data_IF_743765250813
#
_entry.id   IF_743765250813
#
_cell.length_a   1.000
_cell.length_b   1.000
_cell.length_c   1.000
_cell.angle_alpha   90.00
_cell.angle_beta   90.00
_cell.angle_gamma   90.00
#
_symmetry.space_group_name_H-M   'P 1'
#
loop_
_entity.id
_entity.type
_entity.pdbx_description
1 polymer ?
#
# COMPACT_ATOMS: atom_id res chain seq x y z
N UNK A 1 41.79 41.80 17.72
CA UNK A 1 40.96 41.58 18.96
C UNK A 1 40.51 40.02 18.45
N UNK A 2 40.42 38.92 18.89
CA UNK A 2 39.70 38.18 18.81
C UNK A 2 39.24 37.48 19.80
N UNK A 3 37.80 37.23 19.65
CA UNK A 3 36.98 36.94 20.74
C UNK A 3 36.73 35.04 21.06
N UNK A 4 37.20 34.97 21.77
CA UNK A 4 37.12 33.21 21.99
C UNK A 4 35.68 33.25 22.89
N UNK A 5 34.65 32.37 22.18
CA UNK A 5 33.43 31.56 22.80
C UNK A 5 33.62 30.52 22.99
N UNK A 6 33.60 30.08 24.17
CA UNK A 6 33.81 28.74 24.89
C UNK A 6 31.68 28.52 24.91
N UNK A 7 31.55 27.71 23.61
CA UNK A 7 30.24 26.93 24.01
C UNK A 7 30.65 25.70 24.34
N UNK A 8 29.29 25.00 25.39
CA UNK A 8 29.27 23.67 25.44
C UNK A 8 27.80 22.76 25.14
N UNK A 9 27.71 22.10 24.06
CA UNK A 9 26.99 21.42 23.66
C UNK A 9 26.60 20.33 24.50
N UNK A 10 25.27 20.37 25.04
CA UNK A 10 24.61 19.45 25.32
C UNK A 10 23.64 18.36 24.77
N UNK A 11 23.66 17.47 24.68
CA UNK A 11 23.07 17.04 23.50
C UNK A 11 22.68 15.45 24.72
N UNK A 12 21.17 15.22 24.73
CA UNK A 12 20.51 14.23 25.07
C UNK A 12 20.12 13.22 24.78
N UNK A 13 20.36 12.81 23.80
CA UNK A 13 20.08 12.08 22.58
C UNK A 13 18.96 11.95 21.57
N UNK A 14 19.06 11.37 20.42
CA UNK A 14 18.51 11.09 19.33
C UNK A 14 17.01 11.79 19.23
N UNK A 15 16.58 10.46 20.55
CA UNK A 15 15.03 10.66 20.81
C UNK A 15 14.59 11.83 20.47
N UNK A 16 15.01 12.92 21.47
CA UNK A 16 14.37 14.42 21.85
C UNK A 16 14.23 14.80 20.67
N UNK A 17 15.45 14.89 19.87
CA UNK A 17 15.70 15.39 18.57
C UNK A 17 14.37 14.70 17.38
N UNK A 18 13.79 13.78 17.54
CA UNK A 18 12.76 13.01 16.46
C UNK A 18 11.76 13.51 16.85
N UNK A 19 11.46 13.61 18.16
CA UNK A 19 10.28 13.75 18.89
C UNK A 19 9.97 15.42 18.45
N UNK A 20 10.77 16.38 18.64
CA UNK A 20 10.27 17.68 19.20
C UNK A 20 10.37 17.67 16.99
N UNK A 21 10.57 16.96 16.17
CA UNK A 21 10.05 16.86 14.45
C UNK A 21 9.45 16.13 14.48
N UNK A 22 8.70 15.42 15.23
CA UNK A 22 7.28 14.31 15.05
C UNK A 22 8.08 13.05 14.16
N UNK A 23 9.17 12.82 13.99
CA UNK A 23 9.65 11.83 13.35
C UNK A 23 10.32 10.17 14.46
N UNK A 24 9.58 10.56 15.36
CA UNK A 24 9.66 9.38 16.40
C UNK A 24 8.81 7.82 15.84
N UNK A 25 9.33 6.98 16.23
CA UNK A 25 8.45 5.58 15.64
C UNK A 25 7.27 5.54 16.01
N UNK A 26 6.33 5.50 14.57
CA UNK A 26 4.85 5.66 14.82
C UNK A 26 4.23 6.99 15.23
N UNK A 27 5.34 8.13 15.07
CA UNK A 27 5.01 9.23 15.35
C UNK A 27 4.22 9.63 13.85
N UNK A 28 3.77 11.92 14.42
CA UNK A 28 2.69 11.86 13.04
C UNK A 28 3.28 12.12 11.99
N UNK A 29 4.36 11.99 11.17
CA UNK A 29 5.06 11.44 10.18
C UNK A 29 4.85 10.58 10.01
N UNK A 30 5.24 9.19 10.36
CA UNK A 30 4.82 8.23 10.18
C UNK A 30 3.06 7.70 9.63
N UNK A 31 2.40 8.11 10.66
CA UNK A 31 1.08 7.97 10.50
C UNK A 31 0.37 9.51 9.01
N UNK A 32 1.28 10.51 8.62
CA UNK A 32 1.07 11.01 7.77
C UNK A 32 1.02 10.42 6.60
N UNK A 33 2.54 9.96 6.24
CA UNK A 33 3.02 8.70 4.93
C UNK A 33 1.61 7.51 5.20
N UNK A 34 1.66 6.73 5.90
CA UNK A 34 0.90 5.79 5.97
C UNK A 34 -0.23 6.65 5.57
N UNK A 35 -1.50 7.34 6.33
CA UNK A 35 -2.72 7.53 5.30
C UNK A 35 -2.59 8.48 4.05
N UNK A 36 -1.34 9.46 3.55
CA UNK A 36 -1.16 9.23 2.26
C UNK A 36 -0.88 8.22 1.08
N UNK A 37 -0.23 7.17 1.69
CA UNK A 37 -0.13 6.40 0.65
C UNK A 37 -1.58 5.34 0.46
N UNK A 38 -1.99 5.19 1.15
CA UNK A 38 -3.79 4.48 1.43
C UNK A 38 -4.68 5.30 0.93
N UNK A 39 -4.57 6.73 0.51
CA UNK A 39 -5.08 7.42 -0.21
C UNK A 39 -5.21 7.71 -1.45
N UNK A 40 -3.94 7.98 -1.92
CA UNK A 40 -3.31 7.99 -3.45
C UNK A 40 -3.33 6.54 -3.40
N UNK A 41 -3.15 5.63 -3.44
CA UNK A 41 -3.19 4.37 -3.86
C UNK A 41 -4.65 4.03 -4.20
N UNK A 42 -5.77 4.77 -3.84
CA UNK A 42 -7.70 4.35 -3.93
C UNK A 42 -7.71 4.22 -5.46
N UNK A 43 -7.24 5.49 -6.21
CA UNK A 43 -7.57 5.53 -7.72
C UNK A 43 -6.87 4.67 -9.07
N UNK A 44 -5.58 3.99 -8.30
CA UNK A 44 -4.67 2.82 -8.83
C UNK A 44 -5.18 1.44 -8.32
N UNK A 45 -5.99 1.78 -7.14
CA UNK A 45 -6.37 -0.41 -7.18
C UNK A 45 -7.65 -0.23 -8.03
N UNK A 46 -8.17 -1.95 -8.10
CA UNK A 46 -9.33 -2.40 -8.88
C UNK A 46 -10.57 -1.50 -8.11
N UNK A 47 -11.24 -1.45 -8.61
CA UNK A 47 -12.69 -1.34 -8.58
C UNK A 47 -13.90 -2.25 -9.06
N UNK A 48 -14.19 -2.52 -8.14
CA UNK A 48 -15.73 -3.02 -8.14
C UNK A 48 -16.63 -2.61 -7.29
N UNK A 49 -16.46 -2.82 -6.01
CA UNK A 49 -17.60 -2.34 -5.12
C UNK A 49 -16.59 -1.38 -3.84
N UNK A 50 -15.27 -1.72 -4.19
CA UNK A 50 -14.07 -0.68 -3.46
C UNK A 50 -13.85 -1.84 -2.28
N UNK A 51 -14.35 -2.75 -1.76
CA UNK A 51 -13.71 -3.42 -0.48
C UNK A 51 -12.48 -3.73 -0.69
N UNK A 52 -11.36 -3.93 -1.63
CA UNK A 52 -9.99 -3.59 -1.64
C UNK A 52 -9.52 -2.89 -1.56
N UNK A 53 -9.73 -1.90 -2.27
CA UNK A 53 -8.83 -0.34 -1.93
C UNK A 53 -9.38 0.37 -0.61
N UNK A 54 -10.40 0.07 0.00
CA UNK A 54 -10.83 0.87 1.94
C UNK A 54 -9.98 -0.42 2.19
N UNK A 55 -10.14 -1.64 2.17
CA UNK A 55 -9.59 -2.26 3.04
C UNK A 55 -8.31 -2.30 4.23
N UNK A 56 -7.44 -1.48 3.77
CA UNK A 56 -6.19 -0.68 4.69
C UNK A 56 -6.59 0.28 5.52
N UNK A 57 -8.19 0.78 5.26
CA UNK A 57 -8.14 2.16 6.43
C UNK A 57 -7.94 1.22 7.94
N UNK A 58 -9.05 0.13 7.77
CA UNK A 58 -9.26 -0.80 8.51
C UNK A 58 -8.04 -1.91 8.90
N UNK A 59 -7.38 -2.27 8.43
CA UNK A 59 -6.20 -3.50 8.72
C UNK A 59 -5.48 -2.91 8.46
N UNK A 60 -5.19 -1.63 8.44
CA UNK A 60 -3.60 -0.88 8.91
C UNK A 60 -3.47 0.09 9.83
N UNK A 61 -2.70 0.17 10.99
CA UNK A 61 -2.53 0.90 12.25
C UNK A 61 -1.61 1.81 11.89
N UNK A 62 -2.78 3.25 11.88
CA UNK A 62 -1.70 4.38 11.79
C UNK A 62 -0.23 4.27 12.21
N UNK A 63 0.67 4.83 12.17
CA UNK A 63 2.07 4.84 12.38
C UNK A 63 3.07 3.29 12.40
N UNK A 64 1.72 2.55 11.77
CA UNK A 64 2.42 1.03 11.71
C UNK A 64 3.56 0.99 10.95
N UNK A 65 3.73 1.84 9.84
CA UNK A 65 5.05 1.76 8.57
C UNK A 65 4.72 0.68 7.59
N UNK A 66 3.04 -0.02 7.97
CA UNK A 66 2.53 -0.84 6.59
C UNK A 66 1.73 -0.67 6.67
N UNK A 67 0.65 -1.16 4.75
CA UNK A 67 -0.58 -0.62 4.82
C UNK A 67 0.10 -1.99 4.00
N UNK A 68 -1.77 -2.57 4.95
CA UNK A 68 -1.97 -4.17 4.54
C UNK A 68 -3.22 -4.14 3.89
N UNK A 69 -3.42 -4.66 2.48
CA UNK A 69 -4.74 -4.69 1.65
C UNK A 69 -5.08 -6.17 2.11
N UNK A 70 -6.55 -6.21 2.86
CA UNK A 70 -7.00 -7.21 4.07
C UNK A 70 -7.91 -7.78 2.96
N UNK A 71 -7.67 -8.64 1.86
CA UNK A 71 -8.93 -9.37 1.39
C UNK A 71 -8.14 -10.58 0.85
N UNK A 72 -8.94 -11.48 0.33
CA UNK A 72 -8.02 -13.07 -0.30
C UNK A 72 -7.99 -12.71 -1.82
N UNK A 73 -8.32 -11.74 -2.21
CA UNK A 73 -7.64 -11.69 -4.09
C UNK A 73 -7.14 -10.54 -4.37
N UNK A 74 -6.42 -9.89 -3.24
CA UNK A 74 -5.43 -9.06 -2.98
C UNK A 74 -4.23 -9.32 -3.71
N UNK A 75 -3.94 -10.95 -3.62
CA UNK A 75 -2.40 -10.86 -3.90
C UNK A 75 -2.33 -10.56 -5.34
N UNK A 76 -3.36 -11.36 -6.00
CA UNK A 76 -3.65 -11.60 -7.48
C UNK A 76 -3.82 -10.54 -8.90
N UNK A 77 -4.46 -9.77 -7.67
CA UNK A 77 -5.25 -8.59 -8.45
C UNK A 77 -4.18 -7.39 -8.34
N UNK A 78 -2.68 -7.94 -7.42
CA UNK A 78 -1.95 -6.62 -7.07
C UNK A 78 -0.51 -7.17 -8.17
N UNK A 79 -0.36 -8.97 -8.57
CA UNK A 79 0.27 -8.51 -9.51
C UNK A 79 -0.37 -8.44 -11.12
N UNK A 80 -1.57 -8.86 -11.10
CA UNK A 80 -2.45 -8.72 -12.35
C UNK A 80 -2.10 -10.09 -13.40
N UNK A 81 -1.99 -11.02 -12.39
CA UNK A 81 -1.79 -12.19 -12.51
C UNK A 81 -2.97 -13.06 -12.34
N UNK A 82 -3.41 -14.27 -12.76
CA UNK A 82 -4.10 -15.30 -12.27
C UNK A 82 -3.62 -16.19 -11.76
N UNK A 83 -4.09 -16.51 -10.70
CA UNK A 83 -3.40 -17.30 -9.43
C UNK A 83 -3.86 -18.83 -9.88
N UNK A 84 -3.36 -19.95 -9.81
CA UNK A 84 -3.40 -21.21 -10.02
C UNK A 84 -2.81 -22.13 -8.95
N UNK A 85 -3.12 -23.25 -8.27
CA UNK A 85 -4.11 -24.13 -9.32
C UNK A 85 -5.71 -23.31 -9.47
N UNK A 86 -5.97 -24.03 -10.93
CA UNK A 86 -7.87 -23.48 -10.93
C UNK A 86 -8.12 -24.51 -11.68
N UNK A 87 -8.60 -25.41 -11.41
CA UNK A 87 -9.23 -26.16 -11.93
C UNK A 87 -10.62 -26.76 -12.91
N UNK A 88 -10.56 -26.50 -13.61
CA UNK A 88 -12.07 -26.77 -14.53
C UNK A 88 -12.76 -27.37 -14.13
N UNK A 89 -13.81 -27.27 -13.51
CA UNK A 89 -14.92 -28.27 -13.03
C UNK A 89 -16.07 -28.42 -14.41
N UNK A 90 -16.69 -29.71 -15.40
CA UNK A 90 -17.12 -29.51 -16.33
C UNK A 90 -18.56 -30.01 -15.53
N UNK A 91 -19.85 -29.92 -15.06
CA UNK A 91 -20.70 -30.46 -14.61
C UNK A 91 -22.09 -30.77 -15.76
N UNK A 92 -21.33 -29.98 -17.37
CA UNK A 92 -22.49 -30.23 -18.43
C UNK A 92 -21.46 -31.01 -19.42
N UNK A 93 -22.28 -31.16 -20.83
CA UNK A 93 -21.92 -31.60 -21.77
C UNK A 93 -21.48 -30.39 -22.60
N UNK A 94 -21.47 -29.03 -22.46
CA UNK A 94 -21.70 -27.73 -23.06
C UNK A 94 -20.00 -27.44 -23.47
N UNK A 95 -19.12 -28.18 -22.78
CA UNK A 95 -18.10 -27.94 -23.09
C UNK A 95 -17.37 -26.52 -22.18
N UNK A 96 -18.33 -25.92 -21.33
CA UNK A 96 -18.04 -24.48 -20.89
C UNK A 96 -17.51 -25.00 -19.09
N UNK A 97 -16.91 -24.45 -18.54
CA UNK A 97 -16.52 -24.93 -17.28
C UNK A 97 -17.71 -24.33 -16.47
N UNK A 98 -18.61 -25.09 -15.71
CA UNK A 98 -19.12 -24.51 -15.01
C UNK A 98 -19.34 -23.90 -13.33
N UNK A 99 -17.75 -24.05 -12.78
CA UNK A 99 -16.88 -23.56 -11.63
C UNK A 99 -15.20 -23.91 -11.92
N UNK A 100 -14.64 -23.04 -11.18
CA UNK A 100 -13.17 -23.53 -11.22
C UNK A 100 -12.92 -23.93 -9.50
N UNK A 101 -12.40 -25.48 -9.30
CA UNK A 101 -12.03 -25.47 -8.06
C UNK A 101 -10.54 -25.47 -7.91
N UNK A 102 -10.07 -24.85 -6.62
CA UNK A 102 -9.01 -24.70 -5.84
C UNK A 102 -8.49 -25.68 -4.99
N UNK A 103 -7.55 -26.87 -4.83
CA UNK A 103 -7.70 -27.93 -3.91
C UNK A 103 -7.02 -27.24 -2.59
N UNK A 104 -7.81 -27.80 -1.73
CA UNK A 104 -7.23 -27.74 -0.12
C UNK A 104 -5.54 -27.76 0.51
N UNK A 105 -5.01 -27.06 1.04
CA UNK A 105 -3.50 -27.16 1.53
C UNK A 105 -2.77 -26.55 0.28
N UNK A 106 -3.20 -26.46 -1.15
CA UNK A 106 -2.31 -25.99 -2.29
C UNK A 106 -1.80 -24.37 -2.38
N UNK A 107 -0.86 -24.02 -2.38
CA UNK A 107 -0.21 -22.69 -2.21
C UNK A 107 -0.56 -22.01 -3.66
N UNK A 108 -1.43 -21.16 -3.69
CA UNK A 108 -1.70 -20.08 -5.16
C UNK A 108 -0.08 -19.42 -5.48
N UNK A 109 0.29 -20.14 -6.95
CA UNK A 109 1.26 -19.52 -7.45
C UNK A 109 0.93 -18.79 -8.73
N UNK A 110 1.57 -17.75 -9.16
CA UNK A 110 1.13 -16.96 -10.63
C UNK A 110 1.19 -17.81 -11.59
N UNK A 111 0.57 -17.82 -12.98
CA UNK A 111 0.20 -18.65 -13.87
C UNK A 111 0.55 -18.09 -15.14
N UNK A 112 1.30 -17.19 -15.47
CA UNK A 112 1.89 -16.23 -16.33
C UNK A 112 0.75 -15.67 -17.03
N UNK A 113 -0.62 -15.95 -16.70
CA UNK A 113 -1.56 -15.35 -17.85
C UNK A 113 -2.18 -14.04 -16.91
N UNK A 114 -1.97 -12.84 -17.78
CA UNK A 114 -2.60 -11.15 -17.04
C UNK A 114 -4.07 -11.82 -17.47
N UNK A 115 -4.17 -10.45 -16.15
CA UNK A 115 -5.82 -10.25 -15.71
C UNK A 115 -6.09 -9.04 -16.28
N UNK A 116 -7.39 -8.94 -16.97
CA UNK A 116 -8.19 -7.74 -17.70
C UNK A 116 -8.57 -6.92 -16.54
N UNK A 117 -8.27 -5.94 -16.35
CA UNK A 117 -8.38 -4.95 -14.86
C UNK A 117 -10.12 -3.79 -15.61
N UNK A 118 -10.62 -3.87 -15.15
CA UNK A 118 -11.79 -2.91 -15.19
C UNK A 118 -11.67 -1.35 -14.85
N UNK A 119 -11.83 -0.30 -15.30
CA UNK A 119 -11.40 0.98 -15.66
C UNK A 119 -12.29 1.80 -15.38
N UNK A 120 -13.61 1.25 -15.51
CA UNK A 120 -14.68 2.53 -15.69
C UNK A 120 -15.02 3.36 -14.25
N UNK A 121 -14.50 3.05 -13.52
CA UNK A 121 -14.95 3.49 -11.66
C UNK A 121 -13.51 4.19 -11.54
N UNK A 122 -12.00 3.43 -11.94
CA UNK A 122 -11.06 3.76 -11.48
C UNK A 122 -10.06 3.33 -12.92
N UNK A 123 -10.07 4.71 -13.66
CA UNK A 123 -8.82 4.76 -14.84
C UNK A 123 -7.49 4.03 -14.80
N UNK A 124 -7.03 4.09 -13.58
CA UNK A 124 -6.16 3.89 -13.27
C UNK A 124 -6.14 2.29 -12.84
N UNK A 125 -7.01 2.19 -12.38
CA UNK A 125 -6.97 0.29 -12.31
C UNK A 125 -6.03 0.00 -12.59
N UNK A 126 -4.92 -1.26 -12.24
CA UNK A 126 -3.92 -1.95 -12.58
C UNK A 126 -3.05 -2.84 -11.58
N UNK A 127 -2.28 -3.74 -11.85
CA UNK A 127 -1.74 -4.24 -11.11
C UNK A 127 -0.20 -3.21 -10.58
N UNK A 128 0.63 -3.58 -9.63
CA UNK A 128 1.33 -2.96 -9.19
C UNK A 128 1.15 -1.44 -8.73
N UNK A 129 0.01 -1.11 -8.14
CA UNK A 129 -0.95 -0.02 -7.92
C UNK A 129 0.00 0.77 -6.97
N UNK A 130 0.27 0.22 -6.27
CA UNK A 130 1.68 0.81 -4.93
C UNK A 130 2.86 1.39 -5.82
N UNK A 131 3.23 0.58 -6.84
CA UNK A 131 4.60 0.86 -7.63
C UNK A 131 4.32 1.98 -8.36
N UNK A 132 2.69 1.92 -9.14
CA UNK A 132 2.59 3.65 -10.00
C UNK A 132 2.13 4.54 -9.28
N UNK A 133 1.64 4.52 -8.20
CA UNK A 133 1.34 5.12 -7.47
C UNK A 133 2.38 6.03 -7.04
N UNK A 134 3.38 5.16 -6.61
CA UNK A 134 4.49 5.83 -6.10
C UNK A 134 5.49 6.67 -7.17
N UNK A 135 5.35 6.10 -8.29
CA UNK A 135 5.75 6.87 -9.23
C UNK A 135 5.38 8.30 -9.35
N UNK A 136 3.82 8.58 -9.57
CA UNK A 136 3.41 9.97 -9.67
C UNK A 136 3.14 10.55 -8.21
N UNK A 137 3.41 10.10 -7.36
CA UNK A 137 3.06 10.93 -6.02
C UNK A 137 4.03 10.59 -5.05
N UNK A 138 5.06 10.71 -5.09
CA UNK A 138 6.54 10.03 -4.38
C UNK A 138 7.15 11.76 -3.50
N UNK A 139 6.34 12.70 -4.33
CA UNK A 139 7.03 13.68 -4.02
C UNK A 139 5.97 14.74 -3.34
N UNK A 140 4.38 14.35 -3.63
CA UNK A 140 3.34 15.21 -2.30
C UNK A 140 3.70 14.28 -1.38
N UNK A 141 3.90 13.00 -0.87
CA UNK A 141 3.93 12.02 -0.12
C UNK A 141 5.09 12.90 1.06
N UNK A 142 5.97 13.22 0.11
CA UNK A 142 7.37 13.54 0.50
C UNK A 142 7.27 14.95 1.23
N UNK A 143 6.24 16.02 0.55
CA UNK A 143 5.97 17.46 1.07
C UNK A 143 4.94 17.14 2.44
N UNK A 144 3.99 15.97 2.02
CA UNK A 144 3.17 16.45 3.38
C UNK A 144 3.86 16.23 4.60
N UNK A 145 4.95 14.70 4.69
CA UNK A 145 5.67 14.35 5.87
C UNK A 145 6.20 15.33 5.61
N UNK A 146 7.07 16.63 5.18
CA UNK A 146 7.85 17.34 5.91
C UNK A 146 6.88 18.77 6.31
N UNK A 147 5.72 18.70 6.22
CA UNK A 147 4.37 20.02 6.09
C UNK A 147 4.44 19.29 7.80
N UNK A 148 3.96 18.07 8.36
CA UNK A 148 4.06 17.63 9.75
C UNK A 148 5.28 17.47 10.24
N UNK A 149 6.34 17.43 9.83
CA UNK A 149 7.48 17.45 10.52
C UNK A 149 7.70 18.71 11.15
N UNK A 150 7.12 20.06 10.11
CA UNK A 150 7.50 21.34 10.66
C UNK A 150 6.09 21.78 11.33
N UNK A 151 5.21 21.14 11.69
CA UNK A 151 4.48 21.48 12.73
C UNK A 151 3.21 22.20 11.99
N UNK A 152 3.29 22.49 10.53
CA UNK A 152 2.02 22.93 9.55
C UNK A 152 1.01 21.98 9.44
#
# INVERSE_FOLDING_TARGET
>A
MSVTIKAAFQWNGDGDLLRAKNLETGGRVQTAIDNAVISYCMPYCPWETGTLARSPFAASPPGGGQVIYATPYARYLYYGEVMGPNIPVFEDDTGTPTRFFSPPGQEKHLTGRALTFRTDSNPLAGAFWFERMKADHMQDILEEARNVANGK
#
